data_IF_421238655626
#
_entry.id   IF_421238655626
#
_cell.length_a   1.000
_cell.length_b   1.000
_cell.length_c   1.000
_cell.angle_alpha   90.00
_cell.angle_beta   90.00
_cell.angle_gamma   90.00
#
_symmetry.space_group_name_H-M   'P 1'
#
loop_
_entity.id
_entity.type
_entity.pdbx_description
1 polymer ?
#
# COMPACT_ATOMS: atom_id res chain seq x y z
N UNK A 1 -9.87 -40.55 -14.06
CA UNK A 1 -8.85 -38.64 -13.94
C UNK A 1 -10.04 -37.78 -14.18
N UNK A 2 -10.09 -36.44 -13.77
CA UNK A 2 -10.50 -35.57 -14.25
C UNK A 2 -9.75 -34.71 -15.04
N UNK A 3 -9.94 -33.90 -16.19
CA UNK A 3 -9.02 -33.03 -16.79
C UNK A 3 -8.24 -32.48 -15.55
N UNK A 4 -9.02 -31.39 -14.56
CA UNK A 4 -7.93 -31.16 -13.60
C UNK A 4 -6.69 -31.64 -13.10
N UNK A 5 -7.15 -33.10 -13.04
CA UNK A 5 -6.55 -34.12 -12.47
C UNK A 5 -4.86 -34.29 -13.08
N UNK A 6 -5.08 -34.23 -14.20
CA UNK A 6 -4.34 -34.69 -15.52
C UNK A 6 -3.40 -33.10 -15.74
N UNK A 7 -4.04 -31.90 -15.47
CA UNK A 7 -3.22 -30.80 -15.55
C UNK A 7 -2.38 -30.65 -14.11
N UNK A 8 -3.14 -30.40 -13.05
CA UNK A 8 -2.15 -30.15 -11.67
C UNK A 8 -0.62 -30.73 -11.34
N UNK A 9 0.10 -29.86 -11.46
CA UNK A 9 1.65 -30.25 -11.61
C UNK A 9 2.07 -29.51 -10.13
N UNK A 10 3.32 -29.59 -9.78
CA UNK A 10 4.24 -28.65 -9.05
C UNK A 10 2.96 -27.82 -7.17
N UNK A 11 3.40 -26.75 -7.21
CA UNK A 11 2.37 -25.96 -5.93
C UNK A 11 0.77 -26.17 -6.27
N UNK A 12 0.22 -26.88 -7.90
CA UNK A 12 -1.39 -26.63 -7.66
C UNK A 12 -1.82 -27.90 -6.85
N UNK A 13 -0.70 -28.57 -7.83
CA UNK A 13 -1.37 -30.30 -7.21
C UNK A 13 -1.24 -29.92 -5.28
N UNK A 14 -0.23 -29.36 -4.66
CA UNK A 14 0.09 -29.39 -3.85
C UNK A 14 -1.32 -28.86 -2.83
N UNK A 15 -1.17 -27.55 -3.09
CA UNK A 15 -2.54 -26.74 -2.76
C UNK A 15 -3.91 -27.67 -3.13
N UNK A 16 -3.99 -28.25 -4.18
CA UNK A 16 -5.18 -28.98 -4.50
C UNK A 16 -5.22 -30.30 -3.69
N UNK A 17 -4.23 -30.72 -3.03
CA UNK A 17 -4.65 -31.82 -2.06
C UNK A 17 -5.01 -31.32 -0.80
N UNK A 18 -4.69 -29.60 -0.29
CA UNK A 18 -5.00 -29.19 0.94
C UNK A 18 -6.40 -28.52 0.66
N UNK A 19 -6.92 -28.27 -0.32
CA UNK A 19 -8.56 -28.27 -0.64
C UNK A 19 -9.52 -28.83 -0.20
N UNK A 20 -10.49 -28.55 0.74
CA UNK A 20 -11.76 -29.27 1.38
C UNK A 20 -12.23 -30.43 -0.22
N UNK A 21 -13.02 -31.05 0.01
CA UNK A 21 -14.27 -31.84 -1.35
C UNK A 21 -15.23 -30.58 -1.38
N UNK A 22 -15.57 -29.76 -0.85
CA UNK A 22 -16.49 -28.77 -1.48
C UNK A 22 -15.69 -28.50 -2.79
N UNK A 23 -14.40 -27.80 -2.53
CA UNK A 23 -13.82 -26.85 -3.49
C UNK A 23 -13.27 -27.45 -4.59
N UNK A 24 -12.74 -28.58 -3.99
CA UNK A 24 -12.15 -29.78 -5.06
C UNK A 24 -13.64 -29.66 -5.85
N UNK A 25 -14.32 -30.38 -5.43
CA UNK A 25 -15.52 -30.71 -6.08
C UNK A 25 -16.07 -29.42 -6.90
N UNK A 26 -16.09 -27.95 -6.40
CA UNK A 26 -16.30 -26.84 -7.54
C UNK A 26 -15.50 -26.44 -8.49
N UNK A 27 -14.35 -26.89 -8.10
CA UNK A 27 -13.14 -26.71 -9.60
C UNK A 27 -13.31 -27.25 -10.52
N UNK A 28 -13.48 -28.95 -10.17
CA UNK A 28 -13.61 -29.93 -11.33
C UNK A 28 -15.34 -29.52 -11.86
N UNK A 29 -16.23 -29.43 -11.24
CA UNK A 29 -17.48 -29.02 -11.80
C UNK A 29 -16.93 -27.73 -13.01
N UNK A 30 -16.46 -26.77 -12.99
CA UNK A 30 -16.14 -25.52 -13.20
C UNK A 30 -15.39 -25.80 -14.69
N UNK A 31 -14.16 -27.00 -13.86
CA UNK A 31 -13.46 -27.56 -15.72
C UNK A 31 -14.53 -28.47 -16.23
N UNK A 32 -15.06 -29.06 -15.79
CA UNK A 32 -16.02 -30.18 -16.61
C UNK A 32 -17.47 -29.85 -17.25
N UNK A 33 -17.52 -28.47 -16.76
CA UNK A 33 -18.53 -27.62 -17.24
C UNK A 33 -17.97 -26.60 -18.68
N UNK A 34 -16.75 -26.76 -18.92
CA UNK A 34 -16.51 -25.93 -19.56
C UNK A 34 -16.47 -24.14 -19.37
N UNK A 35 -16.57 -23.83 -17.61
CA UNK A 35 -17.19 -22.40 -17.89
C UNK A 35 -15.33 -21.70 -17.25
N UNK A 36 -14.27 -22.53 -17.28
CA UNK A 36 -12.92 -22.40 -16.80
C UNK A 36 -12.33 -23.53 -17.50
N UNK A 37 -10.90 -23.31 -18.27
CA UNK A 37 -9.83 -24.34 -18.97
C UNK A 37 -9.32 -25.00 -17.62
N UNK A 38 -8.82 -26.27 -18.21
CA UNK A 38 -8.07 -27.22 -16.82
C UNK A 38 -6.79 -25.95 -16.44
N UNK A 39 -5.82 -25.08 -17.57
CA UNK A 39 -4.88 -24.29 -17.85
C UNK A 39 -5.19 -23.44 -16.95
N UNK A 40 -6.11 -22.43 -16.95
CA UNK A 40 -6.85 -21.60 -16.58
C UNK A 40 -6.68 -21.42 -15.06
N UNK A 41 -7.35 -22.57 -14.75
CA UNK A 41 -7.75 -23.34 -13.20
C UNK A 41 -6.60 -23.51 -12.38
N UNK A 42 -5.45 -24.49 -13.05
CA UNK A 42 -3.95 -24.76 -12.51
C UNK A 42 -3.24 -23.00 -12.65
N UNK A 43 -3.34 -22.31 -13.66
CA UNK A 43 -2.26 -21.09 -13.52
C UNK A 43 -3.03 -20.26 -12.28
N UNK A 44 -4.30 -20.03 -12.04
CA UNK A 44 -4.84 -19.65 -10.88
C UNK A 44 -4.77 -19.59 -9.57
N UNK A 45 -4.37 -21.05 -9.67
CA UNK A 45 -4.35 -21.89 -8.37
C UNK A 45 -2.75 -21.79 -7.91
N UNK A 46 -1.76 -21.72 -8.46
CA UNK A 46 -0.61 -20.99 -9.09
C UNK A 46 -0.14 -19.45 -8.29
N UNK A 47 -1.30 -18.69 -8.90
CA UNK A 47 -1.51 -17.61 -8.76
C UNK A 47 -1.28 -17.22 -7.41
N UNK A 48 -2.46 -17.81 -6.53
CA UNK A 48 -2.96 -17.73 -5.38
C UNK A 48 -1.99 -18.95 -4.71
N UNK A 49 -1.42 -19.85 -4.53
CA UNK A 49 -0.79 -20.73 -4.10
C UNK A 49 0.61 -19.76 -3.98
N UNK A 50 1.46 -19.21 -4.65
CA UNK A 50 2.49 -17.61 -4.60
C UNK A 50 2.66 -17.23 -4.31
N UNK A 51 1.28 -16.18 -3.91
CA UNK A 51 0.63 -14.91 -2.84
C UNK A 51 0.49 -15.40 -1.72
N UNK A 52 0.07 -16.76 -1.48
CA UNK A 52 0.03 -17.27 -0.13
C UNK A 52 1.80 -17.40 0.67
N UNK A 53 2.49 -17.67 -0.32
CA UNK A 53 3.68 -18.16 0.37
C UNK A 53 4.42 -16.65 0.32
N UNK A 54 4.22 -15.91 -0.35
CA UNK A 54 4.82 -14.43 -0.43
C UNK A 54 4.06 -13.98 0.83
N UNK A 55 3.21 -13.50 1.22
CA UNK A 55 2.40 -13.48 2.58
C UNK A 55 3.04 -14.05 3.39
N UNK A 56 3.09 -15.32 3.90
CA UNK A 56 3.99 -16.00 4.27
C UNK A 56 5.80 -15.45 4.54
N UNK A 57 6.27 -15.29 3.66
CA UNK A 57 7.51 -14.81 3.21
C UNK A 57 7.97 -13.20 4.07
N UNK A 58 6.70 -12.14 3.36
CA UNK A 58 6.95 -10.89 3.87
C UNK A 58 6.63 -10.70 5.58
N UNK A 59 5.82 -11.99 6.36
CA UNK A 59 5.20 -11.79 7.95
C UNK A 59 6.46 -12.61 8.71
N UNK A 60 7.15 -13.78 8.20
CA UNK A 60 8.36 -14.90 8.83
C UNK A 60 9.84 -14.55 8.88
N UNK A 61 10.03 -13.82 7.36
CA UNK A 61 11.30 -13.75 7.11
C UNK A 61 12.19 -12.89 8.29
N UNK A 62 13.16 -12.89 8.51
CA UNK A 62 14.27 -12.33 9.25
C UNK A 62 14.25 -10.57 9.06
N UNK A 63 13.98 -9.77 10.26
CA UNK A 63 14.05 -8.52 9.63
C UNK A 63 15.96 -8.17 10.07
N UNK A 64 16.65 -7.28 8.83
CA UNK A 64 17.37 -6.54 8.86
C UNK A 64 17.21 -5.28 9.46
N UNK A 65 18.91 -4.35 9.93
CA UNK A 65 18.73 -3.16 9.89
C UNK A 65 18.02 -2.51 9.01
N UNK A 66 18.04 -2.64 8.15
CA UNK A 66 17.28 -1.40 7.10
C UNK A 66 15.95 -1.64 7.42
N UNK A 67 15.69 -2.72 7.29
CA UNK A 67 14.01 -3.01 7.97
C UNK A 67 13.51 -2.84 9.53
N UNK A 68 14.34 -2.51 10.44
CA UNK A 68 14.27 -1.56 11.19
C UNK A 68 13.88 -0.35 11.22
N UNK A 69 15.06 -0.07 10.62
CA UNK A 69 15.38 1.88 9.91
C UNK A 69 14.13 2.22 9.30
N UNK A 70 13.16 1.68 8.11
CA UNK A 70 12.14 1.62 7.49
C UNK A 70 10.88 1.69 8.28
N UNK A 71 10.98 0.51 9.22
CA UNK A 71 9.74 0.47 10.37
C UNK A 71 10.19 2.07 11.69
N UNK A 72 10.76 2.42 11.93
CA UNK A 72 10.94 3.86 12.71
C UNK A 72 11.23 5.15 12.03
N UNK A 73 11.21 5.00 10.25
CA UNK A 73 11.18 5.81 9.25
C UNK A 73 9.67 6.39 9.55
N UNK A 74 8.61 4.64 9.10
CA UNK A 74 7.64 5.02 8.70
C UNK A 74 6.29 5.13 9.96
N UNK A 75 7.17 4.65 11.24
CA UNK A 75 6.35 5.29 12.53
C UNK A 75 6.25 6.72 12.77
N UNK A 76 7.68 7.47 12.25
CA UNK A 76 8.17 8.54 12.39
C UNK A 76 6.90 9.36 11.46
N UNK A 77 7.02 8.87 10.21
CA UNK A 77 6.31 8.85 9.17
C UNK A 77 4.62 9.44 9.31
N UNK A 78 4.23 8.75 10.39
CA UNK A 78 2.75 8.24 10.66
C UNK A 78 2.75 9.40 12.06
N UNK A 79 3.52 9.50 12.40
CA UNK A 79 2.92 10.16 13.64
C UNK A 79 3.09 11.99 13.37
N UNK A 80 3.98 12.25 12.32
CA UNK A 80 3.75 13.54 12.11
C UNK A 80 3.04 13.58 11.08
N UNK A 81 2.27 12.81 10.16
CA UNK A 81 1.19 12.67 9.54
C UNK A 81 -0.22 12.53 10.31
N UNK A 82 -0.32 12.28 11.51
CA UNK A 82 -1.73 12.10 12.90
C UNK A 82 -1.47 13.70 13.42
N UNK A 83 -0.31 14.04 13.29
CA UNK A 83 -0.07 15.43 14.04
C UNK A 83 -0.51 16.53 13.04
N UNK A 84 0.15 16.60 11.88
CA UNK A 84 -0.45 17.23 10.64
C UNK A 84 -2.60 17.00 10.33
N UNK A 85 -2.75 16.32 10.49
CA UNK A 85 -3.77 15.59 10.70
C UNK A 85 -5.06 16.49 11.81
N UNK A 86 -4.31 16.26 12.78
CA UNK A 86 -5.26 16.95 14.15
C UNK A 86 -4.85 18.57 14.31
N UNK A 87 -3.64 18.58 13.95
CA UNK A 87 -4.03 20.40 13.12
C UNK A 87 -4.79 21.20 12.33
N UNK A 88 -4.92 20.14 11.21
CA UNK A 88 -5.38 20.87 10.13
C UNK A 88 -6.98 20.78 10.68
N UNK A 89 -7.50 19.44 11.14
CA UNK A 89 -8.51 19.73 11.80
C UNK A 89 -9.31 20.31 12.52
N UNK A 90 -8.21 20.94 13.18
CA UNK A 90 -8.65 21.75 14.62
C UNK A 90 -8.86 23.36 13.82
N UNK A 91 -7.52 23.60 13.03
CA UNK A 91 -8.20 24.98 11.77
C UNK A 91 -9.20 24.48 10.94
N UNK A 92 -10.08 23.61 10.40
CA UNK A 92 -10.55 23.42 10.07
C UNK A 92 -12.18 23.81 10.74
N UNK A 93 -12.41 23.27 11.69
CA UNK A 93 -13.32 23.27 12.71
C UNK A 93 -13.43 24.83 13.20
N UNK A 94 -12.29 25.62 13.58
CA UNK A 94 -12.04 27.28 13.57
C UNK A 94 -12.80 27.93 12.42
N UNK A 95 -12.34 27.75 11.19
CA UNK A 95 -13.06 28.24 9.66
C UNK A 95 -14.33 27.82 9.85
N UNK A 96 -14.77 26.62 10.24
CA UNK A 96 -16.44 25.95 10.10
C UNK A 96 -17.01 26.95 11.34
N UNK A 97 -16.70 27.18 11.89
CA UNK A 97 -17.13 27.66 12.94
C UNK A 97 -17.30 29.58 12.76
N UNK A 98 -16.19 29.98 12.19
CA UNK A 98 -16.24 31.44 12.00
C UNK A 98 -17.03 31.30 10.56
N UNK A 99 -16.94 30.86 9.97
CA UNK A 99 -18.10 30.92 8.19
C UNK A 99 -19.47 30.66 8.91
N UNK A 100 -19.69 30.14 9.84
CA UNK A 100 -21.16 29.57 10.25
C UNK A 100 -21.81 31.05 10.79
N UNK A 101 -21.06 31.89 11.70
CA UNK A 101 -20.73 33.05 12.49
C UNK A 101 -21.54 34.10 11.89
N UNK A 102 -20.43 33.90 10.40
CA UNK A 102 -20.91 35.44 9.66
C UNK A 102 -22.05 34.85 8.44
N UNK A 103 -22.21 33.61 8.32
CA UNK A 103 -23.04 33.32 7.65
C UNK A 103 -24.72 33.60 8.42
N UNK A 104 -24.20 33.38 9.76
CA UNK A 104 -25.98 33.59 10.47
C UNK A 104 -26.19 35.13 10.72
N UNK A 105 -25.13 35.87 11.02
CA UNK A 105 -25.03 37.48 10.88
C UNK A 105 -25.55 37.88 9.11
N UNK A 106 -25.09 37.59 8.45
CA UNK A 106 -25.73 37.66 6.99
C UNK A 106 -27.25 37.20 6.79
N UNK A 107 -27.89 36.20 7.48
CA UNK A 107 -28.93 36.26 6.99
C UNK A 107 -29.72 36.50 8.23
N UNK A 108 -29.61 36.86 9.26
CA UNK A 108 -30.18 37.98 10.50
C UNK A 108 -30.55 39.21 10.15
N UNK A 109 -29.17 39.39 8.72
CA UNK A 109 -29.67 41.30 8.03
C UNK A 109 -28.29 42.04 8.72
N UNK A 110 -28.00 41.61 10.04
CA UNK A 110 -26.93 42.48 10.44
C UNK A 110 -25.37 43.03 9.48
N UNK A 111 -25.21 42.09 8.31
CA UNK A 111 -24.01 42.65 7.69
C UNK A 111 -24.56 42.34 6.71
N UNK A 112 -24.07 42.82 5.06
CA UNK A 112 -24.06 43.08 3.86
C UNK A 112 -23.48 41.92 3.26
N UNK A 113 -23.58 41.58 2.19
CA UNK A 113 -22.84 40.57 1.17
C UNK A 113 -21.02 40.77 0.89
N UNK A 114 -21.08 42.21 1.17
CA UNK A 114 -20.18 42.73 0.66
C UNK A 114 -18.70 42.69 1.94
N UNK A 115 -19.61 43.33 3.31
CA UNK A 115 -19.09 43.25 4.75
C UNK A 115 -18.85 41.40 4.91
N UNK A 116 -19.98 40.50 4.43
CA UNK A 116 -19.33 39.21 4.64
C UNK A 116 -18.43 39.01 4.00
N UNK A 117 -18.15 38.92 2.74
CA UNK A 117 -16.93 38.66 2.25
C UNK A 117 -15.50 39.56 2.69
N UNK A 118 -15.83 40.73 3.28
CA UNK A 118 -14.76 41.22 4.26
C UNK A 118 -14.16 40.55 5.34
N UNK A 119 -15.29 40.19 5.67
CA UNK A 119 -14.91 39.05 7.13
C UNK A 119 -14.95 37.56 6.89
N UNK A 120 -14.85 37.23 5.91
CA UNK A 120 -14.39 35.79 5.47
C UNK A 120 -12.98 35.76 5.09
N UNK A 121 -12.20 37.20 4.51
CA UNK A 121 -11.11 37.33 4.18
C UNK A 121 -9.81 37.15 4.77
N UNK A 122 -10.23 37.62 6.52
CA UNK A 122 -8.89 37.16 7.24
C UNK A 122 -9.50 35.83 8.02
N UNK A 123 -10.52 34.95 7.53
CA UNK A 123 -10.58 33.81 8.02
C UNK A 123 -9.67 32.47 6.80
N UNK A 124 -9.96 33.08 5.65
CA UNK A 124 -9.56 32.20 4.31
C UNK A 124 -7.79 32.40 4.77
N UNK A 125 -7.90 33.80 5.33
CA UNK A 125 -6.04 34.35 5.29
C UNK A 125 -5.70 33.34 6.32
N UNK A 126 -5.87 33.53 7.85
CA UNK A 126 -5.50 32.62 8.86
C UNK A 126 -5.50 31.29 8.14
N UNK A 127 -6.29 30.98 7.72
CA UNK A 127 -6.22 29.27 7.37
C UNK A 127 -5.23 28.92 6.12
N UNK A 128 -4.83 29.78 5.20
CA UNK A 128 -3.55 29.45 4.78
C UNK A 128 -2.30 29.87 5.40
N UNK A 129 -2.13 30.38 6.48
CA UNK A 129 -1.42 30.67 7.34
C UNK A 129 -1.38 29.48 8.09
N UNK A 130 -2.32 28.85 8.41
CA UNK A 130 -2.36 27.36 9.61
C UNK A 130 -1.79 26.32 8.40
N UNK A 131 -1.98 26.26 7.44
CA UNK A 131 -1.59 25.55 6.22
C UNK A 131 -0.57 25.60 6.04
N UNK A 132 0.48 26.66 6.12
CA UNK A 132 1.92 27.04 5.66
C UNK A 132 2.76 26.57 6.71
N UNK A 133 2.17 27.04 8.46
CA UNK A 133 2.58 26.67 9.26
C UNK A 133 3.03 24.81 9.94
N UNK A 134 1.86 24.30 9.61
CA UNK A 134 1.67 22.95 9.01
C UNK A 134 2.37 22.28 8.59
N UNK A 135 2.28 22.69 7.21
CA UNK A 135 3.28 22.24 6.42
C UNK A 135 4.99 22.42 6.73
N UNK A 136 5.11 23.64 7.16
CA UNK A 136 6.41 24.08 7.91
C UNK A 136 6.70 23.18 8.96
N UNK A 137 6.34 22.73 9.90
CA UNK A 137 5.98 22.39 11.31
C UNK A 137 6.34 20.35 10.74
N UNK A 138 6.00 20.26 10.14
CA UNK A 138 5.56 18.57 9.68
C UNK A 138 6.01 17.78 8.21
N UNK A 139 6.35 19.05 6.82
CA UNK A 139 6.58 18.24 6.23
C UNK A 139 4.79 18.69 5.20
N UNK A 140 5.43 18.37 3.89
CA UNK A 140 4.22 17.96 3.15
C UNK A 140 3.18 16.82 3.20
N UNK A 141 2.24 16.38 3.45
CA UNK A 141 1.67 14.50 3.67
C UNK A 141 2.36 13.73 2.50
N UNK A 142 2.02 14.48 1.26
CA UNK A 142 2.71 13.52 -0.44
C UNK A 142 4.02 13.01 0.45
N UNK A 143 5.13 14.06 1.30
CA UNK A 143 6.52 13.19 1.48
C UNK A 143 6.26 11.73 2.39
N UNK A 144 5.03 12.70 3.60
CA UNK A 144 5.26 11.33 4.29
C UNK A 144 4.54 10.13 3.86
N UNK A 145 4.04 10.17 2.68
CA UNK A 145 3.01 9.13 1.51
C UNK A 145 3.79 8.25 1.42
N UNK A 146 5.31 9.36 0.79
CA UNK A 146 6.03 8.61 -0.28
C UNK A 146 6.64 7.41 0.87
N UNK A 147 7.34 7.98 2.44
CA UNK A 147 8.01 7.44 3.08
C UNK A 147 6.86 5.84 3.64
N UNK A 148 5.78 6.24 3.90
CA UNK A 148 5.20 4.90 4.17
C UNK A 148 4.40 4.15 3.03
N UNK A 149 5.19 4.32 1.65
CA UNK A 149 4.81 3.75 0.58
C UNK A 149 6.00 2.74 0.62
N UNK A 150 7.11 3.43 0.59
CA UNK A 150 8.35 2.95 0.43
C UNK A 150 8.67 1.72 1.88
N UNK A 151 8.37 2.11 3.12
CA UNK A 151 8.55 1.81 4.14
C UNK A 151 7.54 0.32 3.87
N UNK A 152 6.67 0.28 3.41
CA UNK A 152 6.23 -1.00 3.22
C UNK A 152 7.48 -2.60 2.74
N UNK A 153 8.26 -2.20 2.37
CA UNK A 153 9.66 -2.81 1.76
C UNK A 153 9.05 -3.38 0.75
N UNK A 154 7.87 -3.54 -0.39
CA UNK A 154 7.39 -4.11 -0.79
C UNK A 154 8.34 -4.44 -2.06
N UNK A 155 9.29 -3.63 -2.46
CA UNK A 155 10.58 -3.93 -3.54
C UNK A 155 10.99 -4.89 -2.85
N UNK A 156 11.65 -4.75 -1.90
CA UNK A 156 12.87 -5.70 -1.19
C UNK A 156 12.20 -6.74 -0.96
N UNK A 157 10.85 -6.91 -0.17
CA UNK A 157 10.49 -8.24 0.16
C UNK A 157 10.14 -8.99 -1.13
N UNK A 158 9.61 -8.52 -2.65
CA UNK A 158 9.73 -9.10 -3.51
C UNK A 158 11.04 -9.57 -4.44
N UNK A 159 11.99 -9.01 -4.31
CA UNK A 159 13.37 -9.42 -4.59
C UNK A 159 13.88 -10.71 -3.78
N UNK A 160 13.87 -10.34 -2.43
CA UNK A 160 14.41 -11.57 -1.71
C UNK A 160 13.21 -12.53 -1.74
N UNK A 161 12.08 -12.64 -2.23
CA UNK A 161 11.05 -13.98 -1.78
C UNK A 161 11.32 -14.46 -3.80
N UNK A 162 11.40 -13.56 -4.59
CA UNK A 162 12.26 -13.90 -6.14
C UNK A 162 13.47 -14.63 -5.89
N UNK A 163 14.38 -13.87 -5.10
CA UNK A 163 15.54 -15.14 -4.73
C UNK A 163 15.36 -16.08 -4.52
N UNK A 164 14.75 -16.35 -3.22
CA UNK A 164 14.13 -17.74 -2.09
C UNK A 164 13.30 -18.23 -2.97
N UNK A 165 12.37 -18.39 -3.99
CA UNK A 165 11.59 -19.04 -4.99
C UNK A 165 13.03 -19.71 -5.94
N UNK A 166 13.69 -18.50 -6.67
CA UNK A 166 15.19 -19.64 -7.40
C UNK A 166 16.10 -20.36 -7.03
N UNK A 167 15.96 -20.29 -5.81
CA UNK A 167 16.76 -21.71 -5.06
C UNK A 167 15.76 -22.56 -4.68
N UNK A 168 14.51 -23.00 -5.01
CA UNK A 168 13.55 -23.53 -4.88
C UNK A 168 13.61 -24.65 -6.22
N UNK A 169 14.27 -23.76 -7.29
CA UNK A 169 14.09 -24.74 -9.14
C UNK A 169 12.72 -24.08 -9.36
N UNK A 170 12.58 -24.61 -10.73
CA UNK A 170 11.26 -24.38 -11.75
C UNK A 170 10.58 -25.30 -11.26
N UNK A 171 10.92 -26.48 -10.70
CA UNK A 171 9.97 -27.82 -10.93
C UNK A 171 9.34 -27.71 -9.33
N UNK A 172 9.25 -26.28 -8.31
CA UNK A 172 8.39 -26.40 -7.54
C UNK A 172 6.84 -25.85 -7.87
N UNK A 173 6.82 -25.34 -9.29
CA UNK A 173 5.67 -25.06 -10.19
C UNK A 173 4.94 -23.50 -9.76
N UNK A 174 5.59 -22.65 -8.73
CA UNK A 174 5.15 -21.65 -8.26
C UNK A 174 4.84 -20.62 -9.78
N UNK A 175 3.89 -20.00 -9.56
CA UNK A 175 3.74 -18.77 -10.74
C UNK A 175 5.13 -17.53 -10.65
N UNK A 176 4.95 -16.56 -11.77
CA UNK A 176 5.62 -15.42 -11.52
C UNK A 176 4.67 -14.76 -10.68
N UNK A 177 4.72 -14.03 -9.56
CA UNK A 177 4.20 -12.71 -8.44
C UNK A 177 3.69 -12.28 -9.31
N UNK A 178 2.57 -11.66 -9.30
CA UNK A 178 1.89 -10.52 -10.20
C UNK A 178 1.62 -10.74 -11.58
N UNK A 179 2.03 -12.02 -12.20
CA UNK A 179 2.01 -11.90 -13.20
C UNK A 179 0.40 -12.06 -13.93
N UNK A 180 0.03 -11.20 -15.39
CA UNK A 180 -1.16 -10.71 -15.38
C UNK A 180 -1.77 -11.92 -15.98
N UNK A 181 -1.83 -13.13 -16.44
CA UNK A 181 -2.12 -14.20 -16.87
C UNK A 181 -2.41 -15.23 -15.37
N UNK A 182 -1.54 -15.05 -14.73
CA UNK A 182 -2.20 -15.44 -13.25
C UNK A 182 -3.18 -14.86 -12.33
N UNK A 183 -3.06 -13.04 -12.46
CA UNK A 183 -4.42 -12.25 -11.87
C UNK A 183 -5.33 -12.74 -13.08
N UNK A 184 -5.70 -12.62 -14.32
CA UNK A 184 -6.87 -12.94 -15.19
C UNK A 184 -7.39 -14.41 -14.54
N UNK A 185 -6.38 -15.48 -14.35
CA UNK A 185 -7.01 -16.78 -13.95
C UNK A 185 -7.35 -16.51 -12.87
N UNK A 186 -6.88 -15.97 -12.01
CA UNK A 186 -7.24 -15.92 -10.34
C UNK A 186 -8.86 -14.97 -10.25
N UNK A 187 -8.80 -13.89 -11.52
CA UNK A 187 -10.40 -12.91 -11.14
C UNK A 187 -11.01 -14.42 -11.69
N UNK A 188 -10.73 -14.72 -12.69
CA UNK A 188 -12.06 -15.40 -13.42
C UNK A 188 -12.15 -16.64 -12.67
N UNK A 189 -11.20 -17.40 -11.41
CA UNK A 189 -11.77 -18.24 -10.34
C UNK A 189 -12.47 -17.44 -9.47
N UNK A 190 -12.47 -16.52 -8.68
CA UNK A 190 -13.29 -15.69 -8.12
C UNK A 190 -14.41 -15.19 -8.89
N UNK A 191 -14.55 -14.83 -9.83
CA UNK A 191 -15.47 -14.41 -10.48
C UNK A 191 -16.75 -15.79 -10.98
N UNK A 192 -16.42 -17.03 -10.82
CA UNK A 192 -16.59 -18.34 -10.82
C UNK A 192 -17.23 -18.75 -9.68
N UNK A 193 -16.95 -17.67 -8.74
CA UNK A 193 -17.46 -18.40 -6.94
C UNK A 193 -16.44 -19.03 -6.23
N UNK A 194 -15.16 -18.90 -6.76
CA UNK A 194 -14.43 -20.15 -6.00
C UNK A 194 -13.38 -18.80 -5.67
N UNK A 195 -14.09 -18.62 -4.16
CA UNK A 195 -13.65 -16.99 -3.17
C UNK A 195 -12.85 -17.76 -2.22
N UNK A 196 -12.14 -17.12 -1.07
CA UNK A 196 -11.68 -17.45 0.43
C UNK A 196 -13.43 -17.74 1.22
N UNK A 197 -14.31 -17.73 1.22
CA UNK A 197 -15.16 -18.99 1.36
C UNK A 197 -15.72 -20.13 1.05
N UNK A 198 -14.74 -20.18 -0.12
CA UNK A 198 -14.82 -21.52 -0.63
C UNK A 198 -13.81 -22.07 -0.27
N UNK A 199 -12.56 -21.78 -0.62
CA UNK A 199 -10.92 -22.54 -0.24
C UNK A 199 -10.61 -22.59 1.24
N UNK A 200 -11.40 -21.37 1.99
CA UNK A 200 -11.19 -21.34 3.49
C UNK A 200 -9.20 -21.04 3.35
N UNK A 201 -9.26 -22.25 4.68
CA UNK A 201 -7.76 -21.52 5.16
C UNK A 201 -6.42 -22.58 4.13
N UNK A 202 -7.14 -22.91 3.01
CA UNK A 202 -6.06 -24.51 2.40
C UNK A 202 -4.56 -23.47 1.40
N UNK A 203 -5.23 -22.56 1.33
CA UNK A 203 -3.88 -21.81 0.90
C UNK A 203 -2.70 -21.37 1.72
N UNK A 204 -3.17 -21.11 3.11
CA UNK A 204 -2.37 -20.62 4.22
C UNK A 204 -2.04 -22.11 4.56
N UNK A 205 -2.82 -23.40 5.05
CA UNK A 205 -1.38 -24.48 5.00
C UNK A 205 -0.98 -24.86 4.14
N UNK A 206 -1.22 -24.87 2.69
CA UNK A 206 -0.03 -25.00 1.88
C UNK A 206 1.21 -24.78 1.84
N UNK A 207 1.14 -23.15 2.31
CA UNK A 207 2.11 -21.71 2.43
C UNK A 207 2.84 -22.31 4.03
N UNK A 208 2.29 -22.95 4.90
CA UNK A 208 3.01 -23.37 5.87
C UNK A 208 3.83 -24.67 6.14
N UNK A 209 3.42 -25.27 4.62
CA UNK A 209 3.73 -26.60 4.93
C UNK A 209 5.31 -26.76 3.44
N UNK A 210 5.33 -25.56 3.01
CA UNK A 210 6.36 -24.95 2.05
C UNK A 210 7.72 -24.43 2.79
N UNK A 211 8.74 -25.14 2.38
CA UNK A 211 10.25 -24.97 2.98
C UNK A 211 10.33 -23.96 2.20
N UNK A 212 10.25 -23.04 2.63
CA UNK A 212 10.49 -21.60 2.15
C UNK A 212 12.38 -20.93 2.45
N UNK A 213 13.24 -20.91 1.62
CA UNK A 213 14.55 -20.69 2.42
C UNK A 213 14.78 -19.44 2.70
N UNK A 214 15.80 -19.35 3.91
CA UNK A 214 15.65 -18.61 5.17
C UNK A 214 14.51 -18.23 6.37
N UNK A 215 13.65 -19.16 6.11
CA UNK A 215 12.55 -19.09 6.94
C UNK A 215 12.46 -20.67 7.18
N UNK A 216 12.29 -21.58 6.76
CA UNK A 216 11.61 -23.21 6.54
C UNK A 216 9.92 -23.35 6.44
N UNK A 217 10.01 -24.59 7.06
CA UNK A 217 8.95 -24.74 6.56
C UNK A 217 7.90 -25.22 8.56
N UNK A 218 6.68 -24.57 9.10
CA UNK A 218 6.25 -24.75 10.16
C UNK A 218 5.60 -26.54 10.00
N UNK A 219 5.32 -27.16 9.22
CA UNK A 219 5.07 -28.62 9.28
C UNK A 219 6.61 -29.30 9.68
N UNK A 220 7.52 -29.04 9.41
CA UNK A 220 8.42 -29.53 10.42
C UNK A 220 8.96 -29.22 11.12
N UNK A 221 8.24 -30.57 11.89
CA UNK A 221 8.91 -31.16 13.56
C UNK A 221 10.68 -30.75 13.67
N UNK A 222 10.50 -29.91 14.85
CA UNK A 222 12.07 -29.19 14.63
C UNK A 222 12.79 -30.79 14.92
N UNK A 223 14.05 -30.63 13.60
CA UNK A 223 14.50 -31.60 13.23
C UNK A 223 15.82 -31.77 14.00
N UNK A 224 15.31 -32.44 15.36
CA UNK A 224 16.60 -32.59 16.29
C UNK A 224 17.87 -32.92 15.98
N UNK A 225 18.77 -31.61 16.11
CA UNK A 225 20.05 -31.16 16.07
C UNK A 225 20.81 -32.79 15.74
N UNK A 226 21.16 -32.99 15.29
CA UNK A 226 21.11 -34.74 14.86
C UNK A 226 23.11 -34.67 15.55
N UNK A 227 22.64 -34.77 16.99
CA UNK A 227 23.70 -35.19 18.13
C UNK A 227 24.81 -35.08 17.28
N UNK A 228 25.81 -34.90 17.39
CA UNK A 228 27.61 -34.55 16.56
C UNK A 228 27.97 -35.83 17.46
N UNK A 229 28.23 -36.68 16.54
CA UNK A 229 28.75 -38.08 16.36
C UNK A 229 30.25 -38.00 17.60
N UNK A 230 29.90 -38.83 19.19
CA UNK A 230 30.41 -38.45 20.38
C UNK A 230 32.06 -38.61 19.81
N UNK A 231 33.03 -37.59 19.88
CA UNK A 231 33.97 -37.29 20.05
C UNK A 231 34.85 -38.71 20.83
N UNK A 232 35.74 -39.35 20.23
CA UNK A 232 36.33 -40.48 20.82
C UNK A 232 37.21 -39.84 21.95
N UNK A 233 37.30 -39.74 22.96
CA UNK A 233 38.73 -39.29 23.81
C UNK A 233 40.04 -38.88 23.92
N UNK A 234 40.34 -38.29 23.15
CA UNK A 234 42.07 -38.14 22.29
C UNK A 234 42.77 -36.91 22.99
N UNK A 235 43.61 -37.56 24.02
CA UNK A 235 45.13 -36.70 24.13
C UNK A 235 45.09 -35.45 24.42
N UNK A 236 45.42 -34.65 25.52
CA UNK A 236 45.61 -33.26 26.14
C UNK A 236 46.62 -33.43 25.02
N UNK A 237 47.01 -31.49 24.87
CA UNK A 237 47.61 -30.28 24.35
C UNK A 237 47.83 -29.04 24.54
N UNK A 238 48.58 -28.45 24.17
CA UNK A 238 48.74 -27.15 25.31
C UNK A 238 48.83 -25.86 24.15
N UNK A 239 48.37 -24.77 25.22
CA UNK A 239 48.68 -23.19 24.58
C UNK A 239 49.53 -22.86 23.92
N UNK A 240 48.42 -22.21 23.44
CA UNK A 240 48.92 -20.35 22.75
C UNK A 240 47.83 -19.60 22.15
N UNK A 241 47.50 -18.35 22.75
CA UNK A 241 48.23 -17.73 23.48
C UNK A 241 48.89 -16.17 22.17
N UNK A 242 48.38 -15.98 21.24
CA UNK A 242 49.15 -14.68 21.23
C UNK A 242 48.02 -13.33 20.59
N UNK A 243 48.54 -11.97 20.24
CA UNK A 243 47.19 -11.30 20.30
C UNK A 243 48.77 -9.68 20.93
N UNK A 244 49.36 -8.52 20.12
CA UNK A 244 48.33 -7.69 18.95
C UNK A 244 48.37 -7.46 17.75
N UNK A 245 48.83 -6.61 16.72
CA UNK A 245 47.84 -5.01 17.20
C UNK A 245 47.75 -4.40 15.94
N UNK A 246 46.47 -3.67 16.29
CA UNK A 246 46.71 -1.99 15.55
C UNK A 246 47.47 -1.27 15.05
N UNK A 247 47.67 -0.42 13.85
CA UNK A 247 47.38 0.71 13.63
C UNK A 247 46.49 1.62 12.66
N UNK A 248 46.66 3.03 13.00
CA UNK A 248 45.69 3.71 12.18
C UNK A 248 46.16 4.51 10.96
N UNK A 249 45.58 5.05 10.55
CA UNK A 249 45.70 6.73 9.49
C UNK A 249 44.32 6.92 9.02
N UNK A 250 43.89 8.70 9.40
CA UNK A 250 42.66 8.83 8.55
C UNK A 250 43.20 9.91 7.75
N UNK A 251 42.26 10.61 7.17
CA UNK A 251 42.15 11.82 6.22
C UNK A 251 41.96 11.56 4.74
N UNK A 252 41.22 12.14 3.77
CA UNK A 252 40.92 13.64 4.08
C UNK A 252 39.56 14.33 3.14
N UNK A 253 38.91 15.09 3.48
CA UNK A 253 38.24 15.92 2.43
C UNK A 253 36.82 15.30 1.33
N UNK A 254 35.74 16.56 1.20
CA UNK A 254 34.46 16.57 0.56
C UNK A 254 35.57 17.52 -0.92
N UNK A 255 34.91 18.06 -2.19
CA UNK A 255 34.07 19.40 -1.62
C UNK A 255 32.59 18.86 -2.67
N UNK A 256 31.52 19.65 -2.43
CA UNK A 256 30.43 20.13 -3.37
C UNK A 256 30.68 21.51 -3.88
N UNK A 257 30.22 21.81 -5.46
CA UNK A 257 29.00 22.15 -5.04
C UNK A 257 27.87 22.36 -6.07
N UNK A 258 26.92 22.45 -6.63
CA UNK A 258 26.36 23.41 -7.24
C UNK A 258 24.35 22.92 -6.73
N UNK A 259 24.00 24.37 -6.72
CA UNK A 259 22.25 24.50 -6.74
C UNK A 259 22.20 25.41 -7.94
N UNK A 260 20.82 24.63 -8.84
CA UNK A 260 20.22 25.13 -9.56
C UNK A 260 18.75 25.50 -8.89
N UNK A 261 18.57 26.88 -8.57
CA UNK A 261 17.38 27.32 -7.77
C UNK A 261 16.45 27.15 -8.69
N UNK A 262 15.28 26.32 -8.46
CA UNK A 262 13.86 26.46 -9.49
C UNK A 262 13.08 26.94 -8.93
N UNK A 263 12.94 28.46 -9.71
CA UNK A 263 11.85 29.47 -9.22
C UNK A 263 10.70 28.57 -8.99
N UNK A 264 9.85 28.93 -7.66
CA UNK A 264 8.20 28.15 -7.57
C UNK A 264 7.13 29.30 -8.54
N UNK A 265 6.24 28.44 -9.24
CA UNK A 265 5.01 28.93 -9.80
C UNK A 265 3.89 30.27 -8.52
N UNK A 266 3.76 31.29 -9.57
CA UNK A 266 2.91 32.15 -8.78
C UNK A 266 1.54 31.50 -8.44
N UNK A 267 1.00 31.92 -7.56
CA UNK A 267 0.08 31.68 -6.69
C UNK A 267 -1.17 32.06 -7.52
N UNK A 268 -1.82 31.57 -8.21
CA UNK A 268 -3.17 31.80 -9.29
C UNK A 268 -4.08 31.85 -7.82
N UNK A 269 -4.94 33.11 -7.69
CA UNK A 269 -6.18 32.87 -6.58
C UNK A 269 -7.44 32.05 -7.19
N UNK A 270 -7.55 31.37 -8.69
CA UNK A 270 -8.56 30.86 -9.37
C UNK A 270 -8.42 29.69 -8.86
N UNK A 271 -7.47 28.87 -8.55
CA UNK A 271 -7.17 27.60 -8.26
C UNK A 271 -7.41 27.41 -6.32
N UNK A 272 -7.76 28.67 -5.53
CA UNK A 272 -7.83 28.30 -4.12
C UNK A 272 -9.34 28.20 -4.46
N UNK A 273 -10.22 29.37 -5.34
CA UNK A 273 -11.64 29.57 -4.92
C UNK A 273 -11.95 28.19 -5.94
N UNK A 274 -11.59 27.67 -6.90
CA UNK A 274 -11.95 25.93 -7.43
C UNK A 274 -11.70 24.88 -6.32
N UNK A 275 -10.72 24.91 -5.14
CA UNK A 275 -10.72 24.04 -4.27
C UNK A 275 -11.51 24.31 -3.47
N UNK A 276 -12.26 25.24 -3.15
CA UNK A 276 -12.79 25.35 -2.13
C UNK A 276 -14.04 25.07 -2.42
N UNK A 277 -14.43 25.44 -3.81
CA UNK A 277 -15.74 24.91 -4.35
C UNK A 277 -16.16 23.30 -3.91
N UNK A 278 -14.80 22.54 -4.75
CA UNK A 278 -14.88 21.19 -5.19
C UNK A 278 -14.87 20.61 -3.08
N UNK A 279 -14.34 21.40 -2.08
CA UNK A 279 -14.66 20.92 -1.09
C UNK A 279 -15.87 20.88 -0.54
N UNK A 280 -16.70 21.93 -0.71
CA UNK A 280 -18.25 22.28 -0.16
C UNK A 280 -18.99 21.44 -1.17
N UNK A 281 -19.01 21.52 -2.71
CA UNK A 281 -19.68 19.70 -3.11
C UNK A 281 -19.51 18.47 -2.45
N UNK A 282 -18.21 18.30 -1.74
CA UNK A 282 -17.51 17.18 -1.18
C UNK A 282 -18.26 16.68 0.21
N UNK A 283 -18.91 18.15 1.02
CA UNK A 283 -18.92 17.83 2.18
C UNK A 283 -20.85 17.92 1.61
N UNK A 284 -21.70 18.53 0.38
CA UNK A 284 -22.55 18.67 0.34
C UNK A 284 -23.09 17.07 -0.20
N UNK A 285 -22.21 16.21 -0.99
CA UNK A 285 -22.51 15.18 -1.58
C UNK A 285 -22.62 13.68 -0.45
N UNK A 286 -21.83 14.22 0.82
CA UNK A 286 -21.06 13.38 1.39
C UNK A 286 -22.31 13.39 2.76
N UNK A 287 -23.31 14.52 2.38
CA UNK A 287 -24.60 14.49 3.77
C UNK A 287 -25.96 13.59 2.78
N UNK A 288 -25.76 13.55 1.44
CA UNK A 288 -26.87 13.37 0.96
C UNK A 288 -26.95 11.86 0.28
N UNK A 289 -25.95 11.05 0.20
CA UNK A 289 -26.03 9.56 -0.36
C UNK A 289 -25.28 8.46 0.48
N UNK A 290 -26.36 7.99 1.24
CA UNK A 290 -25.97 6.74 1.64
C UNK A 290 -26.11 5.36 0.47
N UNK A 291 -24.30 5.08 0.16
CA UNK A 291 -24.20 4.07 -0.65
C UNK A 291 -23.24 3.27 -0.82
N UNK A 292 -24.11 2.10 -0.55
CA UNK A 292 -23.26 0.94 -0.86
C UNK A 292 -22.07 0.29 -1.43
N UNK A 293 -20.77 0.99 -1.13
CA UNK A 293 -19.61 0.77 -2.08
C UNK A 293 -18.80 -0.45 -1.08
N UNK A 294 -18.48 -1.17 -2.53
CA UNK A 294 -17.89 -2.50 -2.75
C UNK A 294 -16.05 -2.40 -1.98
N UNK A 295 -15.67 -1.87 -1.01
CA UNK A 295 -14.24 -1.94 -0.87
C UNK A 295 -14.22 -2.12 1.61
N UNK A 296 -15.04 -1.96 1.32
CA UNK A 296 -14.64 -2.18 3.15
C UNK A 296 -15.05 -3.37 3.76
N UNK A 297 -14.58 -4.43 2.97
CA UNK A 297 -14.16 -5.26 3.61
C UNK A 297 -13.32 -6.32 4.21
N UNK A 298 -11.97 -5.18 4.63
CA UNK A 298 -10.87 -5.88 5.28
C UNK A 298 -9.91 -4.69 6.09
N UNK A 299 -10.88 -4.23 7.27
CA UNK A 299 -10.37 -3.70 8.35
C UNK A 299 -11.76 -3.92 9.62
N UNK A 300 -11.63 -4.15 10.89
CA UNK A 300 -12.80 -4.65 12.00
C UNK A 300 -12.50 -3.05 12.63
N UNK A 301 -12.95 -2.13 12.86
CA UNK A 301 -13.31 -1.79 14.06
C UNK A 301 -12.56 -0.72 13.97
N UNK A 302 -12.36 -0.08 13.40
CA UNK A 302 -12.80 1.82 13.94
C UNK A 302 -12.99 2.96 13.25
N UNK A 303 -14.03 3.94 13.56
CA UNK A 303 -14.01 5.31 12.59
C UNK A 303 -14.16 5.64 11.59
N UNK A 304 -15.39 4.93 10.71
CA UNK A 304 -15.37 4.93 9.03
C UNK A 304 -15.62 6.24 8.56
N UNK A 305 -16.35 6.97 9.69
CA UNK A 305 -16.70 9.09 9.16
C UNK A 305 -15.44 9.78 8.80
N UNK A 306 -14.51 9.42 9.66
CA UNK A 306 -13.42 9.97 9.74
C UNK A 306 -12.52 10.06 8.77
N UNK A 307 -12.25 8.78 8.30
CA UNK A 307 -11.62 8.00 7.47
C UNK A 307 -11.67 8.22 5.33
N UNK A 308 -13.54 8.20 5.30
CA UNK A 308 -13.84 8.65 3.96
C UNK A 308 -13.30 10.47 3.76
N UNK A 309 -13.52 11.08 4.81
CA UNK A 309 -12.86 12.75 4.54
C UNK A 309 -11.13 13.15 4.25
N UNK A 310 -10.54 11.98 4.97
CA UNK A 310 -9.58 11.74 4.96
C UNK A 310 -9.02 11.49 3.39
N UNK A 311 -9.52 10.28 3.11
CA UNK A 311 -10.05 9.66 1.35
C UNK A 311 -9.77 10.39 0.51
N UNK A 312 -10.88 11.23 0.70
CA UNK A 312 -11.67 12.39 -0.60
C UNK A 312 -10.26 13.52 -0.50
N UNK A 313 -10.16 13.95 0.66
CA UNK A 313 -8.86 15.45 0.73
C UNK A 313 -7.74 14.70 0.04
N UNK A 314 -7.55 13.57 0.45
CA UNK A 314 -6.29 12.95 -0.56
C UNK A 314 -6.10 12.69 -2.04
N UNK A 315 -6.94 12.21 -2.58
CA UNK A 315 -7.71 12.10 -3.56
C UNK A 315 -7.84 13.65 -4.80
N UNK A 316 -8.58 14.57 -3.88
CA UNK A 316 -8.44 15.73 -4.07
C UNK A 316 -7.07 16.48 -4.21
N UNK A 317 -6.05 16.32 -3.66
CA UNK A 317 -4.64 16.88 -3.71
C UNK A 317 -3.86 15.97 -4.80
N UNK A 318 -4.29 14.83 -4.86
CA UNK A 318 -3.62 14.00 -6.44
C UNK A 318 -4.28 14.50 -7.27
N UNK A 319 -5.66 14.60 -7.90
CA UNK A 319 -6.20 15.47 -8.74
C UNK A 319 -5.75 16.73 -9.04
N UNK A 320 -5.22 17.29 -7.95
CA UNK A 320 -4.65 19.01 -8.22
C UNK A 320 -3.10 19.12 -9.01
N UNK A 321 -2.93 17.73 -9.44
CA UNK A 321 -1.41 18.16 -10.45
C UNK A 321 -1.75 18.11 -11.94
N UNK A 322 -2.76 17.96 -11.75
CA UNK A 322 -3.31 18.36 -13.33
C UNK A 322 -2.34 19.02 -14.12
N UNK A 323 -2.25 18.79 -15.62
CA UNK A 323 -1.69 19.85 -16.85
C UNK A 323 -2.80 20.78 -16.93
N UNK A 324 -2.51 22.06 -17.17
CA UNK A 324 -3.55 23.53 -17.59
C UNK A 324 -3.85 22.80 -18.97
N UNK A 325 -5.25 22.56 -19.25
CA UNK A 325 -5.46 22.61 -20.84
C UNK A 325 -5.65 23.87 -21.73
N UNK A 326 -4.92 24.00 -22.94
CA UNK A 326 -4.57 24.61 -23.63
C UNK A 326 -5.51 25.05 -24.69
N UNK A 327 -6.54 25.89 -24.34
CA UNK A 327 -7.81 26.09 -25.49
C UNK A 327 -7.10 26.89 -26.81
N UNK A 328 -7.50 26.13 -27.76
CA UNK A 328 -7.25 26.84 -28.76
C UNK A 328 -8.84 28.01 -29.07
N UNK A 329 -8.41 29.15 -29.47
CA UNK A 329 -9.11 30.22 -30.02
C UNK A 329 -9.54 29.96 -31.49
N UNK A 330 -11.05 30.03 -31.44
CA UNK A 330 -11.60 30.10 -32.63
C UNK A 330 -11.91 31.11 -33.01
N UNK A 331 -11.33 31.33 -34.44
CA UNK A 331 -11.50 32.69 -34.91
C UNK A 331 -12.24 32.16 -36.58
N UNK A 332 -13.18 33.38 -36.73
CA UNK A 332 -14.53 33.43 -37.82
C UNK A 332 -14.74 33.53 -38.52
N UNK A 333 -15.65 34.01 -39.09
CA UNK A 333 -16.70 35.06 -40.85
C UNK A 333 -15.82 34.19 -41.61
N UNK A 334 -17.21 33.58 -41.95
CA UNK A 334 -17.39 34.15 -43.53
C UNK A 334 -18.88 33.79 -43.82
N UNK A 335 -19.34 35.03 -44.25
CA UNK A 335 -21.16 34.89 -44.85
C UNK A 335 -21.47 34.85 -46.06
N UNK A 336 -22.43 33.87 -46.57
CA UNK A 336 -22.65 33.48 -48.02
C UNK A 336 -23.48 34.95 -48.51
N UNK A 337 -23.24 35.41 -49.65
CA UNK A 337 -24.49 36.68 -50.87
C UNK A 337 -25.33 35.61 -51.22
#
# INVERSE_FOLDING_TARGET
MSKLGQALNGAAADVFKQLDSKARGMLEGLVNSGKISAEDAVTGLKSLATKATFNRYVSERPRDEEDKQRLADSEAAWQKLQAYGSRMSGALSEVGRKTQEIQEAQQRGEISMDEMNERLKPVQDAFKGEISATRGAHGKPTDQTAILSDASGFTKNMQGFKSALASMGEDAGFADLYAPDGEAAEQKLQELGFDRNVFGNAFQKFAEAVDIPGIGSKSAVPKAEAAAPTPAPAAESKIATETPAVTNKPAAESPSPQDTVSKPASSDPGNAQAALSMLQSALESGASKGGTGVLGAVAGNANEGQNAVASGLLEALKAGTGKPQTGNAQAGDTPPA
#
